data_IF_663470591217
#
_entry.id   IF_663470591217
#
_cell.length_a   1.000
_cell.length_b   1.000
_cell.length_c   1.000
_cell.angle_alpha   90.00
_cell.angle_beta   90.00
_cell.angle_gamma   90.00
#
_symmetry.space_group_name_H-M   'P 1'
#
loop_
_entity.id
_entity.type
_entity.pdbx_description
1 polymer ?
#
# COMPACT_ATOMS: atom_id res chain seq x y z
N UNK A 1 -0.78 9.99 -13.11
CA UNK A 1 -0.68 8.61 -12.60
C UNK A 1 0.22 8.49 -11.81
N UNK A 2 1.32 9.11 -11.69
CA UNK A 2 2.65 9.29 -10.81
C UNK A 2 2.64 9.99 -9.63
N UNK A 3 1.58 10.93 -9.59
CA UNK A 3 1.12 11.16 -8.22
C UNK A 3 0.73 10.36 -7.27
N UNK A 4 -0.34 9.59 -8.11
CA UNK A 4 -1.42 8.29 -7.20
C UNK A 4 -0.29 7.30 -6.80
N UNK A 5 0.38 7.00 -7.34
CA UNK A 5 1.07 5.87 -7.22
C UNK A 5 2.46 6.43 -6.06
N UNK A 6 2.48 7.52 -5.67
CA UNK A 6 3.85 8.07 -4.97
C UNK A 6 2.52 8.07 -3.52
N UNK A 7 1.39 8.72 -3.92
CA UNK A 7 0.92 9.00 -2.61
C UNK A 7 0.02 7.46 -1.86
N UNK A 8 -0.08 6.70 -2.77
CA UNK A 8 -0.21 5.29 -2.20
C UNK A 8 0.80 4.84 -1.89
N UNK A 9 2.17 4.91 -1.88
CA UNK A 9 3.37 4.60 -1.44
C UNK A 9 3.79 5.82 0.25
N UNK A 10 3.14 6.85 0.16
CA UNK A 10 3.10 7.72 1.02
C UNK A 10 1.99 7.04 2.38
N UNK A 11 0.89 6.63 1.87
CA UNK A 11 -0.07 6.17 2.85
C UNK A 11 0.46 5.10 3.25
N UNK A 12 1.05 3.89 2.58
CA UNK A 12 1.29 2.68 2.99
C UNK A 12 2.48 2.97 4.48
N UNK A 13 3.81 4.08 3.99
CA UNK A 13 4.41 3.97 4.88
C UNK A 13 3.70 4.91 6.25
N UNK A 14 3.00 5.75 6.20
CA UNK A 14 2.13 6.44 7.36
C UNK A 14 1.64 5.04 8.10
N UNK A 15 1.14 4.44 7.77
CA UNK A 15 0.07 3.17 8.12
C UNK A 15 0.73 2.43 9.26
N UNK A 16 2.12 1.95 8.29
CA UNK A 16 3.21 0.73 9.04
C UNK A 16 3.83 2.09 10.23
N UNK A 17 3.95 3.23 10.22
CA UNK A 17 4.91 3.99 11.06
C UNK A 17 3.84 3.92 12.22
N UNK A 18 2.46 4.37 12.46
CA UNK A 18 1.42 4.28 13.52
C UNK A 18 1.31 2.80 13.61
N UNK A 19 1.15 1.80 12.98
CA UNK A 19 1.35 0.30 14.15
C UNK A 19 2.73 0.08 14.81
N UNK A 20 3.60 0.40 14.30
CA UNK A 20 4.64 0.62 15.03
C UNK A 20 4.99 1.25 16.24
N UNK A 21 4.19 2.56 16.16
CA UNK A 21 3.73 3.19 17.17
C UNK A 21 2.99 2.61 18.62
N UNK A 22 1.91 2.13 18.06
CA UNK A 22 0.73 1.16 18.71
C UNK A 22 1.57 -0.01 19.05
N UNK A 23 1.86 -0.80 18.37
CA UNK A 23 2.86 -2.21 19.44
C UNK A 23 3.68 -1.92 20.24
N UNK A 24 4.54 -0.35 20.35
CA UNK A 24 5.77 -0.31 21.11
C UNK A 24 4.98 0.42 21.99
N UNK A 25 4.16 1.32 21.90
CA UNK A 25 3.00 1.87 23.16
C UNK A 25 2.58 0.70 23.69
N UNK A 26 1.65 -0.74 23.70
CA UNK A 26 1.99 -1.37 24.08
C UNK A 26 2.38 -2.53 24.41
N UNK A 27 3.15 -2.69 23.70
CA UNK A 27 4.63 -3.26 24.87
C UNK A 27 5.16 -2.39 26.00
N UNK A 28 4.94 -1.25 26.00
CA UNK A 28 5.51 -0.63 27.49
C UNK A 28 4.24 -0.79 28.04
N UNK A 29 2.96 -0.58 28.02
CA UNK A 29 1.63 -0.89 29.21
C UNK A 29 1.59 -2.60 29.44
N UNK A 30 1.94 -3.32 28.42
CA UNK A 30 1.19 -4.93 28.29
C UNK A 30 2.34 -5.32 29.73
N UNK A 31 3.33 -4.70 30.03
CA UNK A 31 4.09 -4.84 31.22
C UNK A 31 3.79 -4.97 33.00
N UNK A 32 2.36 -3.78 32.70
CA UNK A 32 1.16 -3.89 33.62
C UNK A 32 0.11 -4.88 33.79
N UNK A 33 0.14 -5.64 32.35
CA UNK A 33 -1.15 -6.29 31.85
C UNK A 33 -0.77 -7.26 32.42
N UNK A 34 -1.79 -8.62 33.28
CA UNK A 34 -1.58 -10.03 33.27
C UNK A 34 -3.08 -10.60 33.30
N UNK A 35 -2.69 -11.59 32.70
CA UNK A 35 -3.77 -11.92 32.16
C UNK A 35 -5.00 -12.51 30.98
N UNK A 36 -5.99 -12.03 31.09
CA UNK A 36 -6.91 -12.16 30.10
C UNK A 36 -6.69 -10.91 29.18
N UNK A 37 -6.42 -9.67 29.39
CA UNK A 37 -6.57 -8.41 28.78
C UNK A 37 -5.26 -8.77 28.69
N UNK A 38 -4.16 -9.16 28.73
CA UNK A 38 -2.82 -9.20 27.86
C UNK A 38 -3.33 -10.11 26.51
N UNK A 39 -4.16 -11.26 27.12
CA UNK A 39 -4.37 -12.61 25.88
C UNK A 39 -5.40 -11.64 24.67
N UNK A 40 -6.65 -10.97 25.24
CA UNK A 40 -6.84 -10.35 24.61
C UNK A 40 -6.69 -9.37 23.39
N UNK A 41 -5.24 -8.67 24.17
CA UNK A 41 -4.68 -7.41 23.40
C UNK A 41 -3.62 -8.19 22.09
N UNK A 42 -2.86 -8.95 22.25
CA UNK A 42 -2.26 -9.60 22.11
C UNK A 42 -3.54 -10.29 20.44
N UNK A 43 -4.31 -10.49 21.04
CA UNK A 43 -5.18 -11.12 19.57
C UNK A 43 -5.31 -9.73 18.74
N UNK A 44 -6.46 -9.29 19.10
CA UNK A 44 -6.15 -7.66 18.56
C UNK A 44 -4.89 -7.00 17.79
N UNK A 45 -3.72 -6.78 18.48
CA UNK A 45 -2.70 -7.05 18.15
C UNK A 45 -2.28 -7.73 16.13
N UNK A 46 -2.37 -8.90 16.23
CA UNK A 46 -2.17 -10.19 15.66
C UNK A 46 -2.95 -9.89 13.96
N UNK A 47 -4.51 -9.27 14.41
CA UNK A 47 -5.82 -9.09 13.38
C UNK A 47 -5.19 -8.12 12.54
N UNK A 48 -4.82 -6.68 13.95
CA UNK A 48 -4.23 -5.40 12.98
C UNK A 48 -3.39 -5.52 12.54
N UNK A 49 -2.28 -6.14 12.71
CA UNK A 49 -0.73 -6.53 12.06
C UNK A 49 -1.64 -6.84 10.88
N UNK A 50 -2.13 -8.30 10.61
CA UNK A 50 -3.11 -9.00 9.48
C UNK A 50 -3.54 -7.77 8.85
N UNK A 51 -4.43 -7.00 8.90
CA UNK A 51 -5.28 -6.43 8.09
C UNK A 51 -4.54 -4.61 7.61
N UNK A 52 -3.24 -4.57 8.14
CA UNK A 52 -2.11 -3.86 7.39
C UNK A 52 -1.80 -4.59 6.56
N UNK A 53 -1.16 -5.82 6.56
CA UNK A 53 -0.35 -6.42 5.61
C UNK A 53 -1.45 -6.72 4.31
N UNK A 54 -2.76 -6.77 4.94
CA UNK A 54 -4.18 -7.23 3.70
C UNK A 54 -4.41 -5.67 2.88
N UNK A 55 -4.03 -4.39 3.37
CA UNK A 55 -4.17 -3.05 3.08
C UNK A 55 -2.70 -2.87 1.87
N UNK A 56 -1.73 -3.67 2.56
CA UNK A 56 -0.70 -3.03 1.83
C UNK A 56 -0.49 -3.81 0.46
N UNK A 57 -1.01 -4.79 0.58
CA UNK A 57 -1.18 -6.15 -0.37
C UNK A 57 -2.11 -5.23 -1.49
N UNK A 58 -3.51 -4.68 -1.15
CA UNK A 58 -3.98 -4.11 -1.98
C UNK A 58 -3.82 -3.15 -2.79
N UNK A 59 -3.26 -2.35 -1.86
CA UNK A 59 -2.06 -0.76 -2.21
C UNK A 59 -0.84 -1.16 -3.35
N UNK A 60 -0.39 -2.37 -3.23
CA UNK A 60 0.35 -2.41 -4.08
C UNK A 60 0.38 -3.23 -5.57
N UNK A 61 -0.94 -3.95 -5.80
CA UNK A 61 -1.72 -4.49 -6.84
C UNK A 61 -2.58 -3.28 -7.71
N UNK A 62 -3.02 -2.12 -6.76
CA UNK A 62 -3.71 -0.80 -7.17
C UNK A 62 -2.39 -0.16 -8.32
N UNK A 63 -1.17 -0.02 -7.43
CA UNK A 63 -0.17 0.54 -7.74
C UNK A 63 0.02 -0.08 -9.11
N UNK A 64 0.54 -1.72 -9.21
CA UNK A 64 0.53 -2.48 -10.14
C UNK A 64 -0.17 -1.70 -11.48
N UNK A 65 -1.46 -2.25 -10.83
CA UNK A 65 -2.37 -1.58 -12.08
C UNK A 65 -2.52 -0.75 -12.59
N UNK A 66 -2.17 0.84 -12.21
CA UNK A 66 -2.05 1.93 -12.67
C UNK A 66 -0.94 1.79 -13.34
N UNK A 67 0.38 1.02 -12.91
CA UNK A 67 1.61 0.83 -14.35
C UNK A 67 1.35 -0.03 -15.11
N UNK A 68 0.63 -0.53 -15.09
CA UNK A 68 -0.01 -0.93 -15.97
C UNK A 68 -0.76 -0.50 -17.36
N UNK A 69 -1.56 -0.20 -16.78
CA UNK A 69 -2.53 0.81 -17.59
C UNK A 69 -1.86 2.22 -18.27
N UNK A 70 -0.67 3.05 -17.62
CA UNK A 70 0.06 3.61 -18.10
C UNK A 70 1.38 3.64 -19.06
N UNK A 71 1.91 2.45 -18.96
CA UNK A 71 2.54 1.97 -19.82
C UNK A 71 1.85 1.55 -21.33
N UNK A 72 0.79 0.78 -20.98
CA UNK A 72 -0.28 0.18 -22.13
C UNK A 72 -0.65 2.11 -22.89
N UNK A 73 -1.20 2.54 -22.07
CA UNK A 73 -1.57 4.18 -22.84
C UNK A 73 -0.36 4.49 -23.57
N UNK A 74 0.88 4.48 -23.03
CA UNK A 74 2.08 5.12 -23.65
C UNK A 74 2.34 4.53 -25.24
N UNK A 75 2.12 3.29 -24.98
CA UNK A 75 2.42 2.08 -26.08
C UNK A 75 1.83 2.62 -27.12
N UNK A 76 0.26 2.79 -27.03
CA UNK A 76 -0.61 2.82 -27.78
C UNK A 76 -0.18 4.19 -28.62
N UNK A 77 -0.16 5.41 -27.63
CA UNK A 77 -0.26 6.56 -28.24
C UNK A 77 1.39 6.14 -29.33
N UNK A 78 2.30 6.00 -29.06
CA UNK A 78 3.77 5.64 -29.63
C UNK A 78 3.19 4.88 -31.06
N UNK A 79 2.28 3.73 -30.87
CA UNK A 79 1.75 2.88 -32.21
C UNK A 79 0.92 4.20 -33.17
N UNK A 80 0.28 4.77 -32.44
CA UNK A 80 -0.86 5.61 -33.28
C UNK A 80 -0.03 6.51 -33.69
N UNK A 81 1.33 7.71 -33.48
CA UNK A 81 1.99 8.84 -33.78
C UNK A 81 3.02 7.86 -34.68
N UNK A 82 3.87 6.64 -34.76
CA UNK A 82 4.18 5.87 -35.95
C UNK A 82 3.41 5.97 -37.59
N UNK A 83 2.10 5.55 -36.51
CA UNK A 83 0.96 4.93 -38.03
C UNK A 83 0.90 6.12 -39.06
N UNK A 84 -0.10 7.28 -38.00
CA UNK A 84 0.02 8.80 -38.72
C UNK A 84 1.52 9.62 -39.44
N UNK A 85 2.88 9.30 -38.94
CA UNK A 85 4.00 9.52 -39.84
C UNK A 85 4.07 9.14 -40.92
N UNK A 86 3.67 7.68 -41.06
CA UNK A 86 4.12 6.94 -42.08
C UNK A 86 2.53 7.21 -43.05
N UNK A 87 1.88 7.81 -42.84
CA UNK A 87 0.56 8.36 -44.08
C UNK A 87 0.64 9.62 -44.14
N UNK A 88 2.02 10.52 -43.45
CA UNK A 88 1.88 11.75 -43.77
C UNK A 88 3.47 11.88 -44.64
N UNK A 89 4.23 11.04 -44.99
CA UNK A 89 5.19 10.98 -46.41
C UNK A 89 4.65 10.24 -47.10
#
# INVERSE_FOLDING_TARGET
>A
MTAFANRIGEVNQQVQSEIGRLNNLVSEIASGWKGAAATAYQQMQERFNEDANALNKVLDEIRQAIEATTKLYSMTEEEQRAAVGGIAG
#
